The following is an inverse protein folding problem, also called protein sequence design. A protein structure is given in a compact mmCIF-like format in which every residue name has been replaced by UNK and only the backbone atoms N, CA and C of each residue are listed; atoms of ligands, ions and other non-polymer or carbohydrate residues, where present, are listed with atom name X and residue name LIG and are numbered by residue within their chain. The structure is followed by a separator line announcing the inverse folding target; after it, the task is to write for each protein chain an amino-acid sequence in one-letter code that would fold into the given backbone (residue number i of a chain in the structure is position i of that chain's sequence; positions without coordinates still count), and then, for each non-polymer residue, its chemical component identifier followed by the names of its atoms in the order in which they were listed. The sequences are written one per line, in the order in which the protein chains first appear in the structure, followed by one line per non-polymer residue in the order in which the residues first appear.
data_IF_027028526772
#
_entry.id   IF_027028526772
#
_cell.length_a   1.000
_cell.length_b   1.000
_cell.length_c   1.000
_cell.angle_alpha   90.00
_cell.angle_beta   90.00
_cell.angle_gamma   90.00
#
_symmetry.space_group_name_H-M   'P 1'
#
loop_
_entity.id
_entity.type
_entity.pdbx_description
1 polymer ?
#
# COMPACT_ATOMS: atom_id res chain seq x y z
N UNK A 1 4.78 13.53 5.18
CA UNK A 1 5.34 12.57 5.41
C UNK A 1 4.25 11.14 5.25
N UNK A 2 3.49 10.95 4.13
CA UNK A 2 2.86 9.83 4.14
C UNK A 2 3.49 8.56 3.40
N UNK A 3 4.33 8.88 2.48
CA UNK A 3 5.35 7.96 1.47
C UNK A 3 6.44 7.05 2.29
N UNK A 4 6.61 7.61 3.82
CA UNK A 4 7.23 7.15 4.79
C UNK A 4 6.27 5.65 5.89
N UNK A 5 5.05 6.07 6.00
CA UNK A 5 4.25 4.90 6.30
C UNK A 5 3.77 4.10 5.71
N UNK A 6 3.67 4.15 4.23
CA UNK A 6 3.22 2.81 3.26
C UNK A 6 4.34 2.13 3.06
N UNK A 7 5.59 3.11 2.80
CA UNK A 7 6.91 2.11 2.76
C UNK A 7 7.14 0.84 3.96
N UNK A 8 6.84 1.66 5.41
CA UNK A 8 6.69 0.61 6.38
C UNK A 8 5.74 -0.36 6.03
N UNK A 9 4.66 -0.37 5.92
CA UNK A 9 3.89 -1.20 5.21
C UNK A 9 3.75 -2.15 4.50
N UNK A 10 4.64 -2.22 3.40
CA UNK A 10 5.05 -2.24 2.19
C UNK A 10 5.81 -3.82 3.02
N UNK A 11 7.21 -3.26 4.24
CA UNK A 11 8.10 -3.99 4.41
C UNK A 11 7.77 -5.37 5.18
N UNK A 12 6.96 -4.74 6.11
CA UNK A 12 5.89 -5.55 7.03
C UNK A 12 4.98 -6.47 6.08
N UNK A 13 4.26 -6.33 5.22
CA UNK A 13 3.39 -7.09 4.42
C UNK A 13 4.26 -8.37 3.76
N UNK A 14 5.48 -7.31 2.68
CA UNK A 14 6.22 -8.33 2.33
C UNK A 14 6.58 -9.71 2.63
N UNK A 15 6.92 -8.90 4.09
CA UNK A 15 7.44 -10.50 5.22
C UNK A 15 6.25 -11.45 5.36
N UNK A 16 5.09 -10.47 5.51
CA UNK A 16 3.83 -12.26 6.11
C UNK A 16 2.92 -12.26 4.93
N UNK A 17 2.86 -12.06 3.71
CA UNK A 17 1.94 -12.77 2.72
C UNK A 17 2.75 -13.29 2.03
N UNK A 18 2.05 -14.42 1.19
CA UNK A 18 3.26 -15.20 0.32
C UNK A 18 3.10 -13.84 -1.04
N UNK A 19 4.51 -14.01 -1.77
CA UNK A 19 4.86 -13.72 -2.77
C UNK A 19 3.78 -13.44 -3.57
N UNK A 20 3.00 -14.51 -3.93
CA UNK A 20 2.17 -13.95 -5.16
C UNK A 20 0.90 -13.15 -4.87
N UNK A 21 0.67 -13.20 -3.44
CA UNK A 21 -0.52 -12.06 -3.04
C UNK A 21 -0.36 -10.70 -2.66
N UNK A 22 0.91 -10.56 -2.44
CA UNK A 22 1.89 -9.15 -2.13
C UNK A 22 2.20 -8.47 -3.50
N UNK A 23 2.31 -9.31 -4.74
CA UNK A 23 2.46 -8.64 -5.93
C UNK A 23 1.23 -8.54 -6.68
N UNK A 24 0.19 -9.56 -6.62
CA UNK A 24 -1.19 -8.94 -7.02
C UNK A 24 -1.70 -8.42 -6.26
N UNK A 25 -1.98 -8.10 -4.84
CA UNK A 25 -2.72 -7.30 -4.34
C UNK A 25 -2.40 -6.09 -3.78
N UNK A 26 -0.91 -6.16 -3.29
CA UNK A 26 -0.69 -5.09 -2.44
C UNK A 26 0.42 -4.44 -3.61
N UNK A 27 1.72 -4.41 -4.48
CA UNK A 27 2.23 -4.05 -5.08
C UNK A 27 1.68 -2.88 -6.29
N UNK A 28 0.61 -3.24 -6.41
CA UNK A 28 -0.15 -2.57 -7.25
C UNK A 28 -0.39 -1.41 -6.74
N UNK A 29 -1.27 -1.16 -5.14
CA UNK A 29 -1.78 0.03 -4.61
C UNK A 29 -1.06 1.51 -4.74
N UNK A 30 -1.37 2.46 -5.00
CA UNK A 30 -0.57 3.93 -4.78
C UNK A 30 -1.31 4.93 -3.68
N UNK A 31 -0.03 5.43 -3.02
CA UNK A 31 -0.57 6.20 -2.41
C UNK A 31 -1.36 7.50 -2.64
N UNK A 32 -2.35 7.99 -2.38
CA UNK A 32 -3.56 8.97 -2.28
C UNK A 32 -2.32 10.30 -1.89
N UNK A 33 -1.81 11.37 -2.48
CA UNK A 33 -1.04 12.31 -1.67
C UNK A 33 -2.21 13.72 -1.29
N UNK A 34 -3.16 13.52 -1.77
CA UNK A 34 -4.42 14.22 -1.32
C UNK A 34 -5.17 14.17 -0.39
N UNK A 35 -4.68 12.69 0.62
CA UNK A 35 -5.48 11.65 1.61
C UNK A 35 -5.46 13.14 2.79
N UNK A 36 -6.43 13.29 3.37
CA UNK A 36 -6.14 14.22 4.66
C UNK A 36 -5.09 14.04 5.71
N UNK A 37 -4.57 14.85 6.55
CA UNK A 37 -3.64 14.92 7.37
C UNK A 37 -3.91 13.19 7.90
N UNK A 38 -3.17 12.49 8.76
CA UNK A 38 -3.36 11.18 9.71
C UNK A 38 -3.93 9.89 8.65
N UNK A 39 -4.01 10.48 7.24
CA UNK A 39 -4.74 9.25 6.77
C UNK A 39 -4.03 8.57 6.05
N UNK A 40 -3.93 7.46 5.67
CA UNK A 40 -3.68 7.03 4.12
C UNK A 40 -4.36 6.02 3.45
N UNK A 41 -4.51 6.90 1.93
CA UNK A 41 -5.34 6.42 1.30
C UNK A 41 -4.65 5.98 0.08
N UNK A 42 -5.34 4.71 -0.03
CA UNK A 42 -4.59 3.91 -1.19
C UNK A 42 -5.48 3.96 -2.18
N UNK A 43 -5.04 3.68 -3.80
CA UNK A 43 -5.99 3.30 -4.94
C UNK A 43 -5.22 2.33 -5.43
N UNK A 44 -6.20 1.03 -5.80
CA UNK A 44 -6.24 0.38 -6.14
C UNK A 44 -6.09 0.44 -7.97
N UNK A 45 -5.67 -0.46 -8.83
CA UNK A 45 -5.87 -0.43 -10.38
C UNK A 45 -7.03 -1.05 -10.96
N UNK A 46 -7.89 -1.64 -9.93
CA UNK A 46 -8.77 -1.98 -10.36
C UNK A 46 -9.78 -2.53 -8.74
N UNK A 47 -11.41 -3.07 -8.78
CA UNK A 47 -11.80 -2.81 -7.38
C UNK A 47 -11.87 -4.12 -6.91
N UNK A 48 -10.91 -5.36 -7.40
CA UNK A 48 -10.69 -6.44 -7.06
C UNK A 48 -9.78 -6.59 -6.35
#
# INVERSE_FOLDING_TARGET
MQGSLWRHCLAHLEAELPEQQFNTWIRPLRVNASAPTGELRLQAPNRF
#
